data_IF_933316282255
#
_entry.id   IF_933316282255
#
_cell.length_a   1.000
_cell.length_b   1.000
_cell.length_c   1.000
_cell.angle_alpha   90.00
_cell.angle_beta   90.00
_cell.angle_gamma   90.00
#
_symmetry.space_group_name_H-M   'P 1'
#
loop_
_entity.id
_entity.type
_entity.pdbx_description
1 polymer ?
#
# COMPACT_ATOMS: atom_id res chain seq x y z
N UNK A 1 -18.22 4.05 4.95
CA UNK A 1 -17.73 5.17 6.15
C UNK A 1 -16.91 4.39 6.84
N UNK A 2 -16.37 2.83 7.47
CA UNK A 2 -14.81 2.77 7.58
C UNK A 2 -13.37 3.84 6.87
N UNK A 3 -13.62 4.40 5.65
CA UNK A 3 -12.46 5.02 5.52
C UNK A 3 -12.82 6.41 5.64
N UNK A 4 -13.98 6.96 5.74
CA UNK A 4 -13.82 8.00 7.19
C UNK A 4 -13.38 8.19 8.39
N UNK A 5 -13.94 6.86 9.18
CA UNK A 5 -13.37 6.84 10.84
C UNK A 5 -12.05 6.19 10.77
N UNK A 6 -11.25 6.02 9.87
CA UNK A 6 -9.73 5.71 9.83
C UNK A 6 -9.32 6.92 9.48
N UNK A 7 -9.32 7.89 8.21
CA UNK A 7 -8.50 9.21 8.87
C UNK A 7 -8.89 9.94 9.64
N UNK A 8 -10.19 10.28 10.00
CA UNK A 8 -10.63 10.59 11.12
C UNK A 8 -9.80 10.46 12.33
N UNK A 9 -9.58 9.19 12.56
CA UNK A 9 -8.90 8.53 13.94
C UNK A 9 -7.30 8.84 13.86
N UNK A 10 -6.76 8.84 12.52
CA UNK A 10 -5.28 8.76 12.22
C UNK A 10 -4.86 10.26 12.44
N UNK A 11 -5.91 11.37 11.92
CA UNK A 11 -5.55 12.66 11.27
C UNK A 11 -5.73 13.79 12.30
N UNK A 12 -6.66 13.57 13.23
CA UNK A 12 -7.28 14.73 13.84
C UNK A 12 -8.11 16.08 12.64
N UNK A 13 -8.59 15.84 11.08
CA UNK A 13 -8.53 17.16 10.27
C UNK A 13 -10.19 17.21 10.51
N UNK A 14 -10.90 18.29 10.00
CA UNK A 14 -12.56 18.55 9.75
C UNK A 14 -13.05 18.21 8.38
N UNK A 15 -13.92 17.38 8.26
CA UNK A 15 -14.69 17.58 7.42
C UNK A 15 -15.77 18.50 6.50
N UNK A 16 -16.43 18.20 5.75
CA UNK A 16 -17.63 18.55 5.61
C UNK A 16 -18.14 17.02 4.70
N UNK A 17 -19.37 16.77 5.10
CA UNK A 17 -20.10 16.30 4.15
C UNK A 17 -21.27 16.41 3.45
N UNK A 18 -21.36 16.63 2.02
CA UNK A 18 -21.82 16.83 1.23
C UNK A 18 -23.21 15.85 0.40
N UNK A 19 -23.94 15.34 1.35
CA UNK A 19 -24.84 14.44 0.65
C UNK A 19 -25.55 15.20 -0.42
N UNK A 20 -25.27 15.18 -1.81
CA UNK A 20 -26.08 15.63 -3.05
C UNK A 20 -26.54 14.25 -3.94
N UNK A 21 -28.09 14.19 -3.54
CA UNK A 21 -29.16 13.70 -4.24
C UNK A 21 -29.02 11.80 -3.41
N UNK A 22 -28.28 11.86 -2.30
CA UNK A 22 -28.29 10.83 -1.45
C UNK A 22 -29.86 10.21 -0.86
N UNK A 23 -30.12 9.06 -0.15
CA UNK A 23 -31.37 8.95 1.11
C UNK A 23 -30.94 9.87 1.83
N UNK A 24 -32.27 10.73 2.22
CA UNK A 24 -32.04 11.12 3.60
C UNK A 24 -32.33 9.57 4.73
N UNK A 25 -32.62 9.09 4.32
CA UNK A 25 -32.94 7.78 5.63
C UNK A 25 -31.17 7.47 5.27
N UNK A 26 -30.01 7.11 4.49
CA UNK A 26 -28.84 6.83 4.55
C UNK A 26 -28.07 7.69 5.18
N UNK A 27 -28.10 9.38 4.88
CA UNK A 27 -27.80 10.10 5.36
C UNK A 27 -28.17 10.68 7.08
N UNK A 28 -29.19 10.07 7.76
CA UNK A 28 -29.75 10.21 9.07
C UNK A 28 -28.57 8.22 9.60
N UNK A 29 -29.14 7.66 8.95
CA UNK A 29 -28.10 6.37 9.59
C UNK A 29 -26.60 6.89 9.55
N UNK A 30 -25.70 7.32 8.56
CA UNK A 30 -24.55 7.94 8.28
C UNK A 30 -24.16 9.27 10.06
N UNK A 31 -24.97 9.86 9.93
CA UNK A 31 -25.02 11.06 10.79
C UNK A 31 -25.35 10.19 12.65
N UNK A 32 -26.15 8.99 12.88
CA UNK A 32 -25.78 8.47 14.15
C UNK A 32 -24.39 7.52 13.92
N UNK A 33 -24.11 7.00 13.59
CA UNK A 33 -22.80 5.83 12.96
C UNK A 33 -21.74 6.92 13.66
N UNK A 34 -21.66 8.27 12.86
CA UNK A 34 -20.95 9.00 13.52
C UNK A 34 -20.82 9.65 14.43
N UNK A 35 -21.95 9.53 15.00
CA UNK A 35 -22.24 10.30 16.59
C UNK A 35 -21.43 8.95 17.88
N UNK A 36 -21.96 7.77 17.27
CA UNK A 36 -21.34 6.52 17.68
C UNK A 36 -20.09 6.16 18.13
N UNK A 37 -19.62 6.85 17.03
CA UNK A 37 -18.24 6.02 16.70
C UNK A 37 -17.50 7.33 17.10
N UNK A 38 -17.57 8.65 17.55
CA UNK A 38 -16.75 9.30 18.27
C UNK A 38 -15.95 10.31 16.98
N UNK A 39 -16.45 10.66 16.23
CA UNK A 39 -16.52 11.27 14.76
C UNK A 39 -17.04 12.61 14.81
N UNK A 40 -18.20 12.56 15.35
CA UNK A 40 -18.98 14.28 15.24
C UNK A 40 -18.95 14.12 17.20
N UNK A 41 -18.72 15.30 17.66
CA UNK A 41 -18.62 15.52 19.30
C UNK A 41 -19.88 16.58 18.98
N UNK A 42 -21.16 16.57 19.99
CA UNK A 42 -22.21 17.05 19.81
C UNK A 42 -22.03 18.10 20.50
N UNK A 43 -21.22 18.11 22.11
CA UNK A 43 -20.63 18.86 22.66
C UNK A 43 -19.61 19.94 22.61
N UNK A 44 -18.88 19.75 21.60
CA UNK A 44 -18.11 20.59 21.04
C UNK A 44 -17.83 20.64 19.88
N UNK A 45 -18.04 20.88 18.57
CA UNK A 45 -18.26 21.49 17.14
C UNK A 45 -16.98 21.30 16.45
N UNK A 46 -16.10 21.95 17.65
CA UNK A 46 -14.91 22.38 16.74
C UNK A 46 -13.44 21.19 16.74
N UNK A 47 -14.11 20.41 18.02
CA UNK A 47 -13.57 19.16 17.95
C UNK A 47 -13.62 17.75 17.39
N UNK A 48 -14.61 17.88 16.28
CA UNK A 48 -15.18 17.00 15.28
C UNK A 48 -14.32 16.47 14.37
N UNK A 49 -13.62 15.66 14.34
CA UNK A 49 -12.47 15.18 13.38
C UNK A 49 -13.20 14.60 12.57
N UNK A 50 -12.83 15.10 10.77
CA UNK A 50 -13.82 14.71 10.03
C UNK A 50 -12.89 14.82 8.52
N UNK A 51 -13.50 14.43 7.37
CA UNK A 51 -12.58 14.43 6.33
C UNK A 51 -14.32 14.71 5.12
N UNK A 52 -13.75 15.52 3.81
CA UNK A 52 -14.93 16.46 2.70
C UNK A 52 -15.14 14.61 2.47
N UNK A 53 -16.41 14.55 2.13
CA UNK A 53 -17.14 12.82 1.29
C UNK A 53 -18.40 14.23 0.57
N UNK A 54 -18.48 13.44 -0.76
CA UNK A 54 -19.65 13.91 -1.10
C UNK A 54 -20.48 12.58 -1.57
N UNK A 55 -21.25 12.82 -2.12
CA UNK A 55 -22.74 12.19 -2.24
C UNK A 55 -22.85 12.01 -4.08
N UNK A 56 -23.12 11.11 -4.52
CA UNK A 56 -23.15 10.30 -5.61
C UNK A 56 -23.10 11.79 -6.97
N UNK A 57 -22.02 12.04 -7.17
CA UNK A 57 -21.20 12.94 -8.13
C UNK A 57 -21.99 13.05 -9.47
N UNK A 58 -22.57 12.14 -9.74
CA UNK A 58 -23.48 12.38 -11.27
C UNK A 58 -24.82 12.44 -10.80
N UNK A 59 -25.30 13.24 -9.62
CA UNK A 59 -26.82 13.99 -9.50
C UNK A 59 -26.43 15.47 -9.94
N UNK A 60 -25.18 16.05 -9.61
CA UNK A 60 -25.47 17.40 -10.42
C UNK A 60 -25.15 17.76 -11.61
N UNK A 61 -24.62 16.51 -12.45
CA UNK A 61 -25.05 16.22 -14.00
C UNK A 61 -26.31 16.45 -14.21
N UNK A 62 -26.92 15.30 -13.48
CA UNK A 62 -28.35 14.99 -13.99
C UNK A 62 -29.23 16.03 -13.76
N UNK A 63 -29.51 16.38 -12.28
CA UNK A 63 -30.33 18.16 -12.22
C UNK A 63 -30.01 18.86 -12.94
N UNK A 64 -28.96 19.27 -13.72
CA UNK A 64 -28.44 20.39 -14.61
C UNK A 64 -28.67 19.91 -15.96
N UNK A 65 -28.45 18.74 -16.59
CA UNK A 65 -29.08 18.08 -17.03
C UNK A 65 -30.80 18.70 -17.94
N UNK A 66 -31.71 18.62 -16.81
CA UNK A 66 -33.18 18.69 -16.64
C UNK A 66 -33.23 20.29 -16.77
N UNK A 67 -32.69 21.15 -15.47
CA UNK A 67 -32.47 22.25 -15.87
C UNK A 67 -32.29 23.06 -17.40
N UNK A 68 -30.84 22.79 -18.02
CA UNK A 68 -30.64 22.91 -19.56
C UNK A 68 -31.48 22.74 -20.59
N UNK A 69 -32.58 21.43 -20.46
CA UNK A 69 -33.20 21.21 -21.51
C UNK A 69 -34.61 22.20 -20.93
N UNK A 70 -34.74 22.36 -19.72
CA UNK A 70 -35.76 23.23 -19.49
C UNK A 70 -35.59 25.32 -19.51
N UNK A 71 -34.37 25.47 -19.85
CA UNK A 71 -33.70 26.83 -20.08
C UNK A 71 -33.62 26.53 -21.76
N UNK A 72 -34.45 25.21 -22.42
CA UNK A 72 -34.40 25.38 -23.77
C UNK A 72 -32.70 25.11 -24.70
N UNK A 73 -31.90 24.65 -24.02
CA UNK A 73 -30.31 24.51 -24.17
C UNK A 73 -30.64 23.64 -25.03
N UNK A 74 -29.46 23.31 -26.22
CA UNK A 74 -29.76 21.68 -26.69
C UNK A 74 -28.83 21.21 -26.36
N UNK A 75 -29.30 19.71 -26.10
CA UNK A 75 -28.67 18.92 -25.91
C UNK A 75 -27.05 18.65 -26.81
N UNK A 76 -26.52 17.90 -25.46
CA UNK A 76 -25.17 17.30 -25.66
C UNK A 76 -25.04 15.71 -25.76
N UNK A 77 -24.03 15.06 -26.08
CA UNK A 77 -23.85 13.56 -26.19
C UNK A 77 -24.67 12.82 -25.05
N UNK A 78 -25.38 11.82 -25.03
CA UNK A 78 -26.36 11.27 -24.32
C UNK A 78 -27.02 11.82 -23.51
N UNK A 79 -27.60 12.91 -24.15
CA UNK A 79 -28.87 13.87 -23.58
C UNK A 79 -28.51 14.73 -22.14
N UNK A 80 -27.05 14.65 -21.81
CA UNK A 80 -26.05 15.84 -20.76
C UNK A 80 -26.07 17.41 -21.61
N UNK A 81 -26.36 18.26 -20.30
CA UNK A 81 -26.04 19.62 -21.02
C UNK A 81 -25.06 20.01 -21.63
N UNK A 82 -24.80 20.85 -22.35
CA UNK A 82 -23.85 21.07 -23.61
C UNK A 82 -22.43 22.20 -22.67
N UNK A 83 -23.06 22.41 -21.34
CA UNK A 83 -21.85 23.16 -20.44
C UNK A 83 -21.26 22.33 -19.13
N UNK A 84 -21.70 20.96 -19.42
CA UNK A 84 -21.08 19.68 -18.84
C UNK A 84 -19.61 19.74 -18.31
N UNK A 85 -18.70 19.89 -18.83
CA UNK A 85 -17.13 19.89 -19.05
C UNK A 85 -16.94 21.49 -18.39
N UNK A 86 -17.44 22.53 -18.15
CA UNK A 86 -16.95 23.56 -17.82
C UNK A 86 -17.24 23.72 -16.26
N UNK A 87 -19.28 23.13 -16.04
CA UNK A 87 -19.33 23.26 -15.04
C UNK A 87 -18.36 22.43 -13.47
N UNK A 88 -18.23 20.73 -13.96
CA UNK A 88 -17.33 20.01 -13.71
C UNK A 88 -16.29 20.62 -13.08
N UNK A 89 -15.37 20.97 -14.06
CA UNK A 89 -14.47 21.49 -13.91
C UNK A 89 -14.09 23.02 -13.34
N UNK A 90 -15.11 23.79 -13.13
CA UNK A 90 -15.29 25.11 -12.17
C UNK A 90 -15.71 24.40 -10.61
N UNK A 91 -16.18 22.88 -10.66
CA UNK A 91 -16.56 22.50 -9.21
C UNK A 91 -15.47 21.50 -8.67
N UNK A 92 -14.93 21.08 -9.16
CA UNK A 92 -13.43 19.87 -9.07
C UNK A 92 -12.31 20.56 -8.66
N UNK A 93 -12.01 22.09 -9.55
CA UNK A 93 -10.69 22.71 -9.26
C UNK A 93 -11.09 23.21 -8.06
N UNK A 94 -11.74 23.80 -7.70
CA UNK A 94 -12.24 24.29 -5.79
C UNK A 94 -11.68 23.26 -5.00
N UNK A 95 -11.77 21.76 -5.22
CA UNK A 95 -11.46 20.87 -4.50
C UNK A 95 -9.58 20.75 -4.62
N UNK A 96 -8.70 20.83 -3.80
CA UNK A 96 -7.53 20.94 -3.95
C UNK A 96 -6.61 21.52 -2.69
N UNK A 97 -5.32 21.44 -3.13
CA UNK A 97 -4.85 21.59 -1.93
C UNK A 97 -4.07 22.58 -2.46
N UNK A 98 -3.72 23.65 -1.09
CA UNK A 98 -3.39 24.94 -1.46
C UNK A 98 -2.16 25.48 -0.62
N UNK A 99 -1.57 26.56 -0.50
CA UNK A 99 -0.68 26.31 0.37
C UNK A 99 -0.97 26.84 1.98
N UNK A 100 -2.15 27.40 1.97
CA UNK A 100 -2.64 27.68 3.08
C UNK A 100 -3.79 26.61 4.41
N UNK A 101 -3.82 25.08 3.56
CA UNK A 101 -4.55 23.43 4.07
C UNK A 101 -4.59 23.04 2.92
N UNK A 102 -4.89 21.76 2.57
CA UNK A 102 -5.33 20.74 1.98
C UNK A 102 -6.48 20.58 2.12
N UNK A 103 -7.53 19.83 0.67
CA UNK A 103 -8.54 19.16 0.98
C UNK A 103 -8.56 17.89 0.09
N UNK A 104 -8.52 16.90 1.17
CA UNK A 104 -8.62 15.65 0.84
C UNK A 104 -9.88 15.17 0.46
N UNK A 105 -10.87 15.08 -0.94
CA UNK A 105 -11.70 14.90 -1.18
C UNK A 105 -12.60 13.07 -1.67
N UNK A 106 -13.00 12.56 -0.61
CA UNK A 106 -13.52 11.30 -1.00
C UNK A 106 -14.89 11.58 -2.14
N UNK A 107 -15.03 11.08 -2.94
CA UNK A 107 -16.54 11.17 -3.65
C UNK A 107 -16.97 9.68 -4.70
N UNK A 108 -18.12 9.45 -4.45
CA UNK A 108 -19.22 8.70 -4.31
C UNK A 108 -19.30 8.99 -5.77
N UNK A 109 -18.52 8.17 -7.20
CA UNK A 109 -18.93 8.26 -8.89
C UNK A 109 -19.99 6.80 -8.75
N UNK A 110 -21.38 7.10 -9.25
CA UNK A 110 -22.05 6.10 -9.92
C UNK A 110 -22.12 6.14 -11.17
N UNK A 111 -22.13 4.75 -11.53
CA UNK A 111 -21.85 4.14 -13.16
C UNK A 111 -23.08 4.13 -13.64
N UNK A 112 -23.70 5.21 -14.37
CA UNK A 112 -25.54 4.68 -14.88
C UNK A 112 -25.12 3.40 -16.09
N UNK A 113 -25.82 2.28 -15.83
CA UNK A 113 -25.33 0.95 -16.44
C UNK A 113 -24.47 0.31 -16.47
N UNK A 114 -23.43 0.52 -15.53
CA UNK A 114 -21.97 0.17 -15.44
C UNK A 114 -21.18 0.51 -16.83
N UNK A 115 -21.36 1.30 -17.61
CA UNK A 115 -21.03 2.00 -18.70
C UNK A 115 -19.99 3.31 -18.12
N UNK A 116 -18.87 2.75 -18.22
CA UNK A 116 -17.82 3.99 -17.76
C UNK A 116 -17.35 4.94 -18.99
N UNK A 117 -17.98 4.91 -20.16
CA UNK A 117 -18.08 5.95 -21.08
C UNK A 117 -18.95 6.56 -21.17
N UNK A 118 -20.03 6.99 -20.19
CA UNK A 118 -20.54 7.93 -20.13
C UNK A 118 -20.19 8.96 -20.10
N UNK A 119 -20.65 10.16 -20.73
CA UNK A 119 -20.15 11.43 -20.56
C UNK A 119 -19.81 11.95 -18.65
N UNK A 120 -20.95 11.58 -18.09
CA UNK A 120 -20.44 12.53 -16.88
C UNK A 120 -19.60 11.20 -15.61
N UNK A 121 -19.26 9.85 -15.16
CA UNK A 121 -18.40 9.47 -15.19
C UNK A 121 -16.99 9.63 -15.60
N UNK A 122 -17.05 9.97 -17.15
CA UNK A 122 -15.78 10.22 -17.42
C UNK A 122 -15.11 11.91 -17.65
N UNK A 123 -16.19 12.43 -17.39
CA UNK A 123 -15.37 13.85 -17.14
C UNK A 123 -15.24 13.96 -16.09
N UNK A 124 -15.71 13.37 -14.90
CA UNK A 124 -15.12 13.16 -13.03
C UNK A 124 -14.21 12.86 -13.04
N UNK A 125 -13.63 11.51 -13.57
CA UNK A 125 -12.50 10.80 -13.82
C UNK A 125 -11.16 11.15 -14.00
N UNK A 126 -11.77 12.44 -15.20
CA UNK A 126 -10.58 13.15 -15.69
C UNK A 126 -9.99 13.92 -14.42
N UNK A 127 -10.40 14.58 -13.82
CA UNK A 127 -10.14 15.71 -12.40
C UNK A 127 -10.15 14.44 -11.00
N UNK A 128 -9.81 13.08 -11.09
CA UNK A 128 -9.33 12.44 -9.44
C UNK A 128 -8.08 11.83 -9.54
N UNK A 129 -7.07 12.34 -8.80
CA UNK A 129 -5.88 11.45 -8.61
C UNK A 129 -6.11 10.26 -8.13
N UNK A 130 -7.18 9.54 -7.92
CA UNK A 130 -7.45 8.11 -7.16
C UNK A 130 -8.65 7.93 -7.72
N UNK A 131 -8.77 6.34 -8.35
CA UNK A 131 -9.58 5.62 -8.85
C UNK A 131 -10.29 4.44 -8.23
N UNK A 132 -11.40 4.21 -7.20
CA UNK A 132 -11.57 3.06 -6.63
C UNK A 132 -13.06 2.91 -7.37
N UNK A 133 -12.74 1.52 -8.08
CA UNK A 133 -13.90 0.93 -8.90
C UNK A 133 -14.12 -0.06 -8.12
N UNK A 134 -15.64 -0.63 -8.05
CA UNK A 134 -16.22 -1.45 -6.81
C UNK A 134 -17.07 -2.40 -7.84
N UNK A 135 -16.95 -3.25 -8.09
CA UNK A 135 -17.37 -4.29 -8.95
C UNK A 135 -18.11 -5.57 -8.29
N UNK A 136 -19.61 -5.79 -9.29
CA UNK A 136 -20.65 -6.30 -8.88
C UNK A 136 -20.30 -7.86 -8.98
N UNK A 137 -19.34 -7.72 -10.05
CA UNK A 137 -19.05 -9.83 -9.82
C UNK A 137 -17.97 -10.10 -8.50
N UNK A 138 -17.06 -9.08 -7.66
CA UNK A 138 -16.82 -9.57 -6.78
C UNK A 138 -17.70 -9.79 -5.47
N UNK A 139 -18.52 -8.83 -5.52
CA UNK A 139 -19.65 -8.72 -4.31
C UNK A 139 -20.18 -10.34 -4.25
N UNK A 140 -21.21 -10.68 -5.77
CA UNK A 140 -21.71 -11.64 -6.23
C UNK A 140 -20.50 -13.22 -5.52
N UNK A 141 -19.52 -12.49 -5.21
CA UNK A 141 -18.49 -13.86 -4.98
C UNK A 141 -18.60 -13.86 -3.09
N UNK A 142 -18.62 -12.88 -2.55
CA UNK A 142 -19.28 -12.84 -0.78
C UNK A 142 -17.19 -12.32 -0.58
N UNK A 143 -16.64 -11.40 -1.65
CA UNK A 143 -15.49 -10.88 -1.25
C UNK A 143 -15.76 -9.38 -1.15
N UNK A 144 -15.19 -8.97 0.22
CA UNK A 144 -15.30 -7.69 0.86
C UNK A 144 -13.56 -7.43 1.48
N UNK A 145 -13.53 -5.95 1.17
CA UNK A 145 -14.35 -4.91 0.45
C UNK A 145 -13.84 -5.52 -0.98
N UNK A 146 -14.87 -4.43 -2.05
CA UNK A 146 -15.41 -4.80 -3.33
C UNK A 146 -14.77 -4.33 -4.25
N UNK A 147 -13.42 -4.10 -4.17
CA UNK A 147 -12.43 -3.33 -5.14
C UNK A 147 -11.80 -3.78 -6.06
N UNK A 148 -12.02 -4.32 -7.41
CA UNK A 148 -11.51 -4.40 -8.58
C UNK A 148 -10.15 -3.48 -8.71
N UNK A 149 -8.82 -4.96 -8.44
CA UNK A 149 -7.46 -4.46 -8.85
C UNK A 149 -7.28 -3.84 -9.80
N UNK A 150 -7.86 -4.11 -10.84
CA UNK A 150 -7.24 -3.98 -12.23
C UNK A 150 -7.69 -2.54 -12.95
N UNK A 151 -9.23 -2.16 -12.65
CA UNK A 151 -9.84 -1.06 -12.93
C UNK A 151 -9.15 0.51 -11.93
N UNK A 152 -9.47 0.09 -11.02
CA UNK A 152 -9.23 0.71 -9.81
C UNK A 152 -7.17 1.13 -10.02
N UNK A 153 -7.41 2.82 -9.75
CA UNK A 153 -6.10 3.51 -10.36
C UNK A 153 -5.40 4.65 -9.50
N UNK A 154 -4.38 5.33 -9.42
CA UNK A 154 -3.91 6.22 -8.82
C UNK A 154 -2.71 6.85 -9.79
N UNK A 155 -2.90 8.19 -9.44
CA UNK A 155 -1.43 8.58 -10.18
C UNK A 155 -0.45 8.61 -8.68
N UNK A 156 -0.84 8.63 -7.72
CA UNK A 156 0.38 8.10 -6.57
C UNK A 156 1.18 6.87 -6.67
N UNK A 157 -0.07 6.10 -7.51
CA UNK A 157 1.02 4.57 -7.62
C UNK A 157 2.26 4.49 -8.30
N UNK A 158 3.09 5.92 -8.47
CA UNK A 158 4.62 5.64 -9.24
C UNK A 158 5.55 5.45 -7.92
N UNK A 159 6.34 4.85 -8.92
CA UNK A 159 8.06 3.70 -8.05
C UNK A 159 8.23 5.12 -7.28
N UNK A 160 8.57 6.44 -7.47
CA UNK A 160 8.73 7.76 -6.79
C UNK A 160 8.60 8.42 -5.96
N UNK A 161 6.81 7.99 -5.71
CA UNK A 161 5.75 8.26 -4.94
C UNK A 161 5.41 7.30 -3.64
N UNK A 162 5.36 5.98 -4.21
CA UNK A 162 4.98 5.27 -2.91
C UNK A 162 6.17 4.61 -2.50
N UNK A 163 7.40 4.64 -3.28
CA UNK A 163 8.90 4.45 -2.92
C UNK A 163 8.74 2.16 -3.09
N UNK A 164 8.08 1.79 -3.54
CA UNK A 164 8.69 0.67 -4.21
C UNK A 164 7.41 0.14 -5.23
N UNK A 165 7.91 -0.27 -6.35
CA UNK A 165 6.88 -1.01 -7.02
C UNK A 165 6.99 -2.52 -6.90
N UNK A 166 5.90 -2.99 -6.29
CA UNK A 166 5.34 -4.24 -7.05
C UNK A 166 4.91 -5.29 -8.00
N UNK A 167 5.16 -5.83 -8.74
CA UNK A 167 4.63 -6.26 -9.94
C UNK A 167 3.39 -7.02 -9.86
N UNK A 168 2.68 -6.64 -11.02
CA UNK A 168 1.18 -7.44 -10.54
C UNK A 168 0.81 -8.63 -10.38
N UNK A 169 2.03 -9.57 -10.97
CA UNK A 169 2.11 -11.09 -10.67
C UNK A 169 2.41 -11.14 -9.37
N UNK A 170 3.42 -10.58 -8.42
CA UNK A 170 3.55 -10.56 -7.05
C UNK A 170 2.80 -10.16 -6.40
N UNK A 171 1.94 -8.58 -6.35
CA UNK A 171 0.49 -9.23 -5.60
C UNK A 171 -0.22 -9.74 -6.25
N UNK A 172 -0.55 -10.74 -7.21
CA UNK A 172 -1.25 -11.86 -7.37
C UNK A 172 -1.01 -12.68 -6.31
N UNK A 173 0.00 -12.70 -6.80
CA UNK A 173 0.51 -14.46 -6.29
C UNK A 173 0.73 -14.36 -4.39
N UNK A 174 0.93 -12.93 -3.86
CA UNK A 174 1.19 -12.61 -2.59
C UNK A 174 -0.10 -12.62 -1.37
N UNK A 175 -1.52 -12.60 -2.51
CA UNK A 175 -2.93 -12.49 -2.12
C UNK A 175 -3.54 -13.72 -2.36
N UNK A 176 -2.62 -14.61 -3.62
CA UNK A 176 -3.30 -16.14 -3.81
C UNK A 176 -2.31 -16.88 -2.42
N UNK A 177 -0.98 -16.62 -1.88
CA UNK A 177 -0.95 -17.38 -1.00
C UNK A 177 -1.16 -16.72 0.63
N UNK A 178 -1.56 -16.17 0.63
CA UNK A 178 -2.46 -15.89 1.97
C UNK A 178 -3.94 -16.45 1.84
N UNK A 179 -4.70 -16.59 0.97
CA UNK A 179 -5.73 -17.07 0.55
C UNK A 179 -6.04 -18.46 0.75
N UNK A 180 -4.79 -18.81 0.11
CA UNK A 180 -4.59 -20.44 0.29
C UNK A 180 -4.25 -20.79 1.54
N UNK A 181 -4.19 -20.22 2.55
CA UNK A 181 -3.47 -20.45 4.15
C UNK A 181 -1.87 -21.25 3.89
N UNK A 182 -1.80 -20.58 3.15
CA UNK A 182 -0.21 -21.40 3.04
C UNK A 182 1.09 -20.75 4.13
N UNK A 183 0.72 -19.22 4.11
CA UNK A 183 1.06 -18.73 4.67
C UNK A 183 0.51 -18.53 6.50
N UNK A 184 -0.32 -19.09 6.63
CA UNK A 184 -0.79 -18.77 8.36
C UNK A 184 -0.31 -19.69 9.23
N UNK A 185 0.92 -19.75 9.10
CA UNK A 185 2.35 -21.21 9.57
C UNK A 185 3.56 -19.95 9.53
N UNK A 186 3.28 -18.68 9.36
CA UNK A 186 4.16 -17.81 9.49
C UNK A 186 4.58 -17.02 10.49
N UNK A 187 5.14 -16.87 11.27
CA UNK A 187 5.10 -15.84 12.51
C UNK A 187 5.66 -14.31 11.81
N UNK A 188 4.03 -13.55 12.75
CA UNK A 188 4.68 -12.24 11.65
C UNK A 188 5.85 -11.28 13.10
N UNK A 189 6.93 -12.07 12.60
CA UNK A 189 8.69 -11.17 13.30
C UNK A 189 8.40 -9.71 12.30
N UNK A 190 8.28 -9.08 12.67
CA UNK A 190 8.71 -7.53 12.20
C UNK A 190 9.12 -7.23 13.39
N UNK A 191 10.59 -7.68 13.21
CA UNK A 191 11.20 -7.17 14.37
C UNK A 191 11.79 -6.11 14.11
N UNK A 192 11.68 -5.20 15.25
CA UNK A 192 11.28 -3.46 15.86
C UNK A 192 12.73 -3.83 17.00
N UNK A 193 13.62 -3.54 16.85
CA UNK A 193 14.61 -3.22 17.02
C UNK A 193 15.17 -2.02 17.54
N UNK A 194 14.29 -1.55 19.04
CA UNK A 194 14.72 -0.10 19.62
C UNK A 194 15.49 -0.24 20.33
N UNK A 195 16.87 0.15 20.17
CA UNK A 195 17.75 0.02 20.68
C UNK A 195 19.13 0.82 19.53
N UNK A 196 20.09 1.72 19.97
CA UNK A 196 21.03 2.26 19.77
C UNK A 196 22.07 1.42 19.17
N UNK A 197 22.50 1.63 18.04
CA UNK A 197 23.60 0.58 16.94
C UNK A 197 24.40 1.36 16.71
N UNK A 198 25.74 1.00 17.09
CA UNK A 198 26.75 1.35 16.47
C UNK A 198 27.57 1.10 15.53
N UNK A 199 27.58 0.53 14.76
CA UNK A 199 27.28 -0.25 13.36
C UNK A 199 26.76 -1.43 12.92
N UNK A 200 26.14 -1.22 11.94
CA UNK A 200 25.88 -1.83 10.88
C UNK A 200 26.52 -2.63 9.73
N UNK A 201 26.77 -4.13 9.23
CA UNK A 201 27.40 -4.46 8.71
C UNK A 201 26.40 -5.28 7.76
N UNK A 202 26.15 -4.90 6.38
CA UNK A 202 24.81 -5.77 5.43
C UNK A 202 25.54 -5.95 4.45
N UNK A 203 25.03 -7.18 3.54
CA UNK A 203 25.30 -7.46 2.26
C UNK A 203 24.41 -6.96 1.10
N UNK A 204 24.95 -6.95 0.00
CA UNK A 204 24.22 -5.88 -0.78
C UNK A 204 24.93 -6.57 -2.36
N UNK A 205 24.11 -6.14 -3.04
CA UNK A 205 24.68 -6.95 -4.44
C UNK A 205 25.71 -6.43 -5.20
N UNK A 206 26.41 -5.22 -4.52
CA UNK A 206 27.80 -4.82 -5.03
C UNK A 206 28.87 -5.03 -4.16
N UNK A 207 29.01 -5.96 -2.81
CA UNK A 207 29.47 -6.06 -1.58
C UNK A 207 28.97 -6.03 -0.33
N UNK A 208 29.25 -6.02 0.35
CA UNK A 208 29.40 -5.51 1.94
C UNK A 208 29.41 -3.83 2.39
N UNK A 209 28.28 -3.16 2.94
CA UNK A 209 28.25 -1.68 3.06
C UNK A 209 28.20 -2.25 4.88
N UNK A 210 29.47 -1.43 5.33
CA UNK A 210 29.33 -1.07 6.79
C UNK A 210 28.60 0.68 6.81
N UNK A 211 27.80 1.10 7.91
CA UNK A 211 27.09 1.89 7.98
C UNK A 211 26.81 2.55 9.61
N UNK A 212 27.35 3.91 9.51
CA UNK A 212 27.68 3.85 11.11
C UNK A 212 26.63 5.16 11.37
N UNK A 213 26.44 5.83 12.88
CA UNK A 213 25.54 7.02 13.34
C UNK A 213 25.82 8.13 11.90
N UNK A 214 24.75 8.87 11.58
CA UNK A 214 24.87 9.99 10.68
C UNK A 214 25.45 9.68 9.00
N UNK A 215 24.88 8.25 9.02
CA UNK A 215 25.50 7.89 7.53
C UNK A 215 24.38 8.62 6.08
N UNK A 216 25.21 9.13 5.22
CA UNK A 216 23.91 9.40 4.59
C UNK A 216 23.11 9.00 3.84
N UNK A 217 21.54 9.20 3.55
CA UNK A 217 20.73 8.34 3.11
C UNK A 217 20.68 7.59 2.03
N UNK A 218 20.86 6.13 2.17
CA UNK A 218 20.62 5.01 1.00
C UNK A 218 19.44 4.05 1.36
N UNK A 219 19.06 3.78 -0.08
CA UNK A 219 18.22 3.04 -0.28
C UNK A 219 18.88 1.70 -1.32
N UNK A 220 18.57 0.57 -0.57
CA UNK A 220 19.80 -0.64 -1.75
C UNK A 220 19.38 -1.98 -1.39
N UNK A 221 19.67 -2.40 -2.24
CA UNK A 221 19.16 -4.04 -2.67
C UNK A 221 19.97 -4.83 -1.60
N UNK A 222 19.41 -6.10 -0.41
CA UNK A 222 20.03 -6.58 0.05
C UNK A 222 20.35 -8.40 -0.69
N UNK A 223 21.60 -8.78 -0.72
CA UNK A 223 21.37 -10.11 -1.35
C UNK A 223 21.52 -11.06 -0.49
N UNK A 224 21.77 -12.06 -0.64
CA UNK A 224 21.60 -13.69 0.32
C UNK A 224 22.78 -13.15 0.89
N UNK A 225 23.04 -13.05 2.49
CA UNK A 225 24.13 -12.95 3.07
C UNK A 225 24.19 -12.37 4.57
N UNK A 226 24.54 -11.92 5.42
CA UNK A 226 25.18 -11.39 7.07
C UNK A 226 24.83 -10.31 6.83
N UNK A 227 23.77 -9.76 8.25
CA UNK A 227 23.66 -8.75 8.57
C UNK A 227 24.17 -8.93 9.70
N UNK A 228 24.90 -8.22 10.34
CA UNK A 228 26.13 -7.73 11.85
C UNK A 228 25.30 -6.49 12.42
N UNK A 229 25.18 -6.09 13.57
CA UNK A 229 24.38 -5.13 14.30
C UNK A 229 25.76 -5.27 15.56
N UNK A 230 26.48 -4.10 15.75
CA UNK A 230 27.22 -3.97 17.23
C UNK A 230 26.00 -3.37 17.65
N UNK A 231 25.90 -3.54 18.76
CA UNK A 231 24.87 -3.59 20.24
C UNK A 231 25.70 -3.89 21.23
N UNK A 232 26.09 -2.89 22.00
CA UNK A 232 26.68 -2.52 23.35
C UNK A 232 28.34 -3.34 23.56
N UNK A 233 29.21 -3.02 22.13
CA UNK A 233 29.88 -3.32 22.26
C UNK A 233 30.69 -5.09 22.23
N UNK A 234 29.06 -5.94 21.59
CA UNK A 234 28.68 -7.04 21.13
C UNK A 234 28.07 -7.01 19.27
N UNK A 235 28.29 -8.39 18.93
CA UNK A 235 28.11 -8.46 17.51
C UNK A 235 26.71 -9.29 17.46
N UNK A 236 25.59 -8.88 16.94
CA UNK A 236 24.78 -10.14 17.14
C UNK A 236 25.03 -9.86 15.28
N UNK A 237 24.92 -11.37 15.04
CA UNK A 237 25.12 -12.06 13.51
C UNK A 237 23.66 -12.95 13.31
N UNK A 238 22.79 -12.27 12.11
CA UNK A 238 21.93 -12.41 11.59
C UNK A 238 22.07 -13.20 10.09
N UNK A 239 21.59 -14.46 10.05
CA UNK A 239 21.28 -14.86 7.80
C UNK A 239 20.47 -14.10 7.38
N UNK A 240 20.65 -13.09 6.21
CA UNK A 240 19.37 -12.81 5.46
C UNK A 240 18.98 -13.58 4.59
N UNK A 241 17.71 -14.05 3.76
CA UNK A 241 17.51 -14.22 2.23
C UNK A 241 17.13 -13.37 1.16
N UNK A 242 17.75 -12.09 1.30
CA UNK A 242 18.04 -11.21 0.39
C UNK A 242 16.76 -10.63 0.61
N UNK A 243 16.39 -9.11 0.10
CA UNK A 243 15.61 -8.11 0.64
C UNK A 243 15.67 -6.54 -0.13
N UNK A 244 15.40 -5.62 0.54
CA UNK A 244 15.92 -4.02 0.62
C UNK A 244 16.14 -3.55 1.92
N UNK A 245 17.03 -2.67 2.08
CA UNK A 245 17.63 -2.13 2.96
C UNK A 245 16.97 -0.37 2.60
N UNK A 246 17.02 0.49 3.75
CA UNK A 246 17.04 1.69 3.43
C UNK A 246 17.06 2.27 4.51
N UNK A 247 18.47 3.20 4.76
CA UNK A 247 18.73 3.98 5.74
C UNK A 247 19.27 5.63 5.71
N UNK A 248 18.70 5.91 6.70
CA UNK A 248 18.10 7.38 6.61
C UNK A 248 17.62 8.29 8.10
N UNK A 249 17.77 9.04 8.29
CA UNK A 249 17.25 9.61 9.79
C UNK A 249 17.83 8.96 10.75
N UNK A 250 19.28 8.59 10.92
CA UNK A 250 19.39 7.32 11.88
C UNK A 250 18.56 6.10 12.33
N UNK A 251 17.61 6.20 10.94
CA UNK A 251 16.59 4.84 11.21
C UNK A 251 17.61 3.88 9.82
N UNK A 252 17.14 2.58 10.35
CA UNK A 252 17.50 1.93 9.56
C UNK A 252 16.39 0.61 9.30
N UNK A 253 16.09 0.84 7.77
CA UNK A 253 14.52 -0.48 7.90
C UNK A 253 14.97 -1.54 6.97
N UNK A 254 14.93 -2.73 7.57
CA UNK A 254 15.64 -3.73 6.49
C UNK A 254 14.34 -5.16 6.20
N UNK A 255 13.81 -4.94 5.37
CA UNK A 255 12.45 -6.04 4.39
C UNK A 255 13.50 -7.10 3.79
N UNK A 256 13.40 -8.31 4.79
CA UNK A 256 13.70 -9.59 3.86
C UNK A 256 12.67 -10.04 3.81
N UNK A 257 13.17 -11.39 3.18
CA UNK A 257 12.08 -12.47 2.46
C UNK A 257 12.24 -13.23 3.77
N UNK A 258 13.00 -13.93 4.51
CA UNK A 258 13.46 -14.39 5.82
C UNK A 258 14.36 -13.83 6.62
N UNK A 259 14.63 -13.63 7.69
CA UNK A 259 15.64 -13.36 8.79
C UNK A 259 15.65 -14.49 9.44
N UNK A 260 16.84 -14.89 10.45
CA UNK A 260 17.13 -15.68 11.36
C UNK A 260 18.92 -15.77 11.88
N UNK A 261 18.81 -15.47 13.01
CA UNK A 261 19.72 -15.21 14.34
C UNK A 261 20.72 -16.26 14.36
N UNK A 262 21.79 -15.87 14.29
CA UNK A 262 23.13 -16.92 14.07
C UNK A 262 23.22 -17.87 15.84
N UNK A 263 22.41 -17.32 16.86
CA UNK A 263 22.21 -18.10 18.39
C UNK A 263 21.02 -18.89 18.08
N UNK A 264 20.03 -18.42 17.46
CA UNK A 264 19.03 -19.70 17.08
C UNK A 264 18.93 -21.03 15.98
N UNK A 265 20.00 -20.81 15.01
CA UNK A 265 20.30 -22.05 14.24
C UNK A 265 21.19 -23.23 14.49
N UNK A 266 21.13 -24.56 14.36
CA UNK A 266 21.63 -25.48 14.99
C UNK A 266 23.08 -25.83 13.98
N UNK A 267 24.07 -25.93 14.52
CA UNK A 267 25.36 -25.93 13.99
C UNK A 267 24.85 -27.21 13.64
N UNK A 268 24.90 -27.99 13.36
CA UNK A 268 24.69 -29.92 13.05
C UNK A 268 23.92 -29.59 11.63
N UNK A 269 22.54 -28.82 11.73
CA UNK A 269 21.45 -28.77 10.83
C UNK A 269 22.24 -27.69 9.56
N UNK A 270 22.76 -26.96 9.84
CA UNK A 270 23.38 -26.18 9.04
C UNK A 270 25.11 -26.66 8.02
N UNK A 271 25.09 -27.31 8.84
CA UNK A 271 26.50 -28.03 7.94
C UNK A 271 25.79 -29.25 7.13
N UNK A 272 25.01 -30.57 7.82
CA UNK A 272 24.23 -31.04 6.80
C UNK A 272 23.52 -30.28 5.74
N UNK A 273 22.65 -29.42 5.93
CA UNK A 273 21.97 -28.36 4.90
C UNK A 273 23.34 -28.28 3.26
N UNK A 274 24.30 -27.39 4.06
CA UNK A 274 25.50 -27.17 3.28
C UNK A 274 25.84 -28.47 2.02
N UNK A 275 26.56 -29.89 3.11
CA UNK A 275 26.56 -30.69 2.68
C UNK A 275 25.54 -31.57 1.73
N UNK A 276 24.18 -31.21 1.27
CA UNK A 276 23.18 -31.35 0.58
C UNK A 276 23.31 -30.60 -0.55
N UNK A 277 23.22 -29.59 -0.24
CA UNK A 277 23.30 -28.81 -1.67
C UNK A 277 24.43 -28.50 -2.27
N UNK A 278 25.93 -28.97 -1.77
CA UNK A 278 27.19 -28.76 -2.45
C UNK A 278 26.75 -30.22 -3.41
N UNK A 279 26.32 -31.48 -2.74
CA UNK A 279 26.21 -32.46 -3.39
C UNK A 279 24.76 -32.43 -4.68
N UNK A 280 24.02 -31.48 -4.34
CA UNK A 280 22.97 -31.05 -5.16
C UNK A 280 24.01 -30.27 -6.72
N UNK A 281 24.33 -29.22 -6.29
CA UNK A 281 25.26 -28.10 -7.45
C UNK A 281 26.19 -29.39 -8.11
N UNK A 282 26.57 -30.61 -8.06
CA UNK A 282 27.40 -31.37 -8.58
C UNK A 282 26.65 -32.20 -9.31
N UNK A 283 25.38 -32.13 -9.07
CA UNK A 283 24.29 -33.58 -9.96
C UNK A 283 24.09 -32.83 -10.88
N UNK A 284 23.33 -31.18 -10.87
CA UNK A 284 22.80 -30.47 -11.53
C UNK A 284 23.42 -30.39 -12.63
N UNK A 285 22.83 -31.21 -14.09
CA UNK A 285 22.92 -30.81 -15.30
C UNK A 285 22.61 -29.58 -16.15
N UNK A 286 21.03 -29.67 -16.28
CA UNK A 286 20.52 -28.88 -16.77
C UNK A 286 20.59 -27.43 -16.30
N UNK A 287 20.44 -26.13 -17.06
CA UNK A 287 21.02 -24.86 -16.62
C UNK A 287 19.58 -23.92 -15.49
N UNK A 288 18.63 -24.65 -15.22
CA UNK A 288 17.52 -24.50 -14.10
C UNK A 288 17.77 -25.12 -13.19
N UNK A 289 17.77 -26.38 -13.28
CA UNK A 289 18.22 -27.35 -11.88
C UNK A 289 19.57 -26.13 -11.14
N UNK A 290 20.66 -25.94 -12.24
CA UNK A 290 22.46 -25.51 -11.62
C UNK A 290 21.79 -24.05 -10.71
N UNK A 291 20.68 -23.09 -11.08
CA UNK A 291 20.54 -21.87 -10.61
C UNK A 291 19.77 -22.17 -9.19
N UNK A 292 18.70 -23.25 -9.10
CA UNK A 292 17.92 -23.31 -8.17
C UNK A 292 18.90 -23.87 -7.37
N UNK A 293 20.31 -24.98 -7.41
CA UNK A 293 21.13 -25.54 -6.63
C UNK A 293 21.91 -24.31 -6.39
N UNK A 294 22.83 -23.40 -7.04
CA UNK A 294 23.36 -22.55 -6.42
C UNK A 294 22.65 -21.77 -5.60
N UNK A 295 21.43 -20.96 -5.37
CA UNK A 295 20.77 -20.42 -4.78
C UNK A 295 20.27 -21.07 -3.31
N UNK A 296 20.18 -22.67 -3.37
CA UNK A 296 20.46 -23.18 -2.35
C UNK A 296 21.25 -23.03 -1.47
N UNK A 297 22.77 -23.95 -2.23
CA UNK A 297 24.28 -23.36 -1.66
C UNK A 297 24.77 -22.39 -1.14
N UNK A 298 24.19 -21.61 -1.73
CA UNK A 298 24.12 -19.51 -1.06
C UNK A 298 23.90 -19.41 -0.01
N UNK A 299 22.39 -20.18 0.10
CA UNK A 299 21.27 -19.55 1.76
C UNK A 299 22.36 -20.86 2.75
N UNK A 300 22.28 -21.91 2.13
CA UNK A 300 23.09 -22.57 3.36
C UNK A 300 24.68 -22.05 3.77
N UNK A 301 25.24 -21.59 3.29
CA UNK A 301 26.29 -21.05 3.52
C UNK A 301 26.59 -20.05 4.49
N UNK A 302 25.18 -18.95 3.97
CA UNK A 302 24.98 -17.78 4.91
C UNK A 302 24.78 -18.52 6.21
N UNK A 303 23.62 -19.62 6.24
CA UNK A 303 23.90 -20.08 7.71
C UNK A 303 24.88 -20.43 8.30
N UNK A 304 25.71 -21.16 7.75
CA UNK A 304 26.96 -21.49 8.23
C UNK A 304 28.28 -20.53 9.19
N UNK A 305 27.94 -19.42 7.84
CA UNK A 305 29.14 -18.16 8.47
C UNK A 305 27.71 -17.48 9.37
N UNK A 306 26.49 -17.65 9.48
CA UNK A 306 25.59 -16.60 10.58
C UNK A 306 26.06 -17.02 12.03
N UNK A 307 26.47 -18.72 12.08
CA UNK A 307 26.81 -19.86 13.52
C UNK A 307 28.13 -18.72 13.92
N UNK A 308 29.00 -19.07 13.12
CA UNK A 308 30.50 -18.37 13.41
C UNK A 308 31.03 -16.64 13.85
N UNK A 309 30.64 -16.26 14.99
CA UNK A 309 30.84 -14.77 15.27
C UNK A 309 32.14 -14.41 14.54
N UNK A 310 33.00 -13.03 14.24
CA UNK A 310 34.27 -12.93 14.07
C UNK A 310 35.17 -12.64 15.25
N UNK A 311 35.93 -13.20 15.62
CA UNK A 311 36.97 -13.12 16.64
C UNK A 311 37.76 -12.05 16.73
#
# INVERSE_FOLDING_TARGET
MELINNITKAHGSVSLFGGVGERTREENDLYMEMKESGVINEENITESNVALVYGQMNKPPGARSEVSALLGRMPSAVGYQPTLSTEMGSLQERITSTKEGSITSIQAVYVPTDDLTDPAPAMTFAHLDATIVLSRGLAAKGIYPVVDPLDSTSTMLQPWIVGKYIGLTETIRGFQLILSKELDGLPEQAFYLDSEVEEIVLSTNSGQIGILPNHAPIDTVVDIGILRILLNNQWLTMALIGGFARIGNNEITILVNDAEKGSDIDPQEAHQTLEIAEANVKKAEERRQKIEANLALRRARTWVEAINPIS
#
